data_IF_616157073171
#
_entry.id   IF_616157073171
#
_cell.length_a   1.000
_cell.length_b   1.000
_cell.length_c   1.000
_cell.angle_alpha   90.00
_cell.angle_beta   90.00
_cell.angle_gamma   90.00
#
_symmetry.space_group_name_H-M   'P 1'
#
loop_
_entity.id
_entity.type
_entity.pdbx_description
1 polymer ?
#
# COMPACT_ATOMS: atom_id res chain seq x y z
N UNK A 1 17.52 -3.14 1.88
CA UNK A 1 15.81 -2.85 2.10
C UNK A 1 15.06 -3.51 2.14
N UNK A 2 14.76 -3.11 0.05
CA UNK A 2 13.97 -4.14 -0.17
C UNK A 2 13.76 -5.44 -0.08
N UNK A 3 14.58 -6.11 -0.31
CA UNK A 3 14.17 -7.76 0.34
C UNK A 3 13.70 -8.07 1.24
N UNK A 4 14.17 -7.18 2.72
CA UNK A 4 13.61 -7.15 4.08
C UNK A 4 12.52 -6.87 4.44
N UNK A 5 12.05 -5.73 3.36
CA UNK A 5 10.58 -4.83 3.49
C UNK A 5 9.73 -6.06 2.53
N UNK A 6 9.80 -6.73 1.80
CA UNK A 6 9.10 -7.65 1.31
C UNK A 6 8.85 -9.01 2.32
N UNK A 7 10.20 -9.61 2.79
CA UNK A 7 9.56 -11.03 3.75
C UNK A 7 8.81 -9.86 5.28
N UNK A 8 9.15 -8.92 5.69
CA UNK A 8 8.52 -7.75 6.54
C UNK A 8 6.77 -8.12 6.36
N UNK A 9 6.46 -7.56 4.67
CA UNK A 9 5.39 -7.74 4.47
C UNK A 9 4.29 -8.93 4.19
N UNK A 10 5.53 -9.65 3.91
CA UNK A 10 4.49 -11.31 3.76
C UNK A 10 4.36 -12.19 5.20
N UNK A 11 5.32 -11.63 6.16
CA UNK A 11 4.90 -12.31 7.44
C UNK A 11 3.81 -11.72 8.61
N UNK A 12 3.50 -9.96 8.16
CA UNK A 12 2.63 -9.27 8.88
C UNK A 12 1.31 -9.59 7.68
N UNK A 13 1.27 -10.29 6.61
CA UNK A 13 0.34 -10.79 5.72
C UNK A 13 -0.21 -12.36 6.71
N UNK A 14 0.77 -13.46 6.70
CA UNK A 14 0.79 -14.29 7.49
C UNK A 14 0.14 -14.29 8.85
N UNK A 15 0.84 -13.05 9.81
CA UNK A 15 -0.25 -13.08 10.81
C UNK A 15 -1.11 -12.06 10.60
N UNK A 16 -1.66 -11.87 9.58
CA UNK A 16 -3.57 -11.17 9.16
C UNK A 16 -4.22 -12.25 9.36
N UNK A 17 -3.93 -12.94 8.65
CA UNK A 17 -4.59 -14.66 9.09
C UNK A 17 -5.48 -14.64 9.79
N UNK A 18 -5.09 -14.37 11.03
CA UNK A 18 -5.76 -14.75 12.12
C UNK A 18 -5.68 -13.72 13.50
N UNK A 19 -5.23 -12.26 13.14
CA UNK A 19 -5.73 -11.16 13.60
C UNK A 19 -5.12 -10.11 12.53
N UNK A 20 -6.39 -8.93 13.38
CA UNK A 20 -5.90 -7.44 12.65
C UNK A 20 -4.87 -6.91 13.11
N UNK A 21 -4.03 -6.44 11.65
CA UNK A 21 -2.80 -6.24 11.63
C UNK A 21 -2.70 -4.62 10.81
N UNK A 22 -2.73 -3.45 12.04
CA UNK A 22 -2.22 -2.31 11.46
C UNK A 22 -1.04 -2.12 11.24
N UNK A 23 -0.27 -1.35 9.97
CA UNK A 23 0.78 -1.17 10.01
C UNK A 23 0.93 0.38 9.03
N UNK A 24 1.35 1.06 9.65
CA UNK A 24 2.12 2.37 9.10
C UNK A 24 3.49 2.48 8.28
N UNK A 25 3.51 2.45 6.62
CA UNK A 25 4.49 2.09 6.28
C UNK A 25 5.04 2.84 5.44
N UNK A 26 5.95 3.17 4.93
CA UNK A 26 6.45 4.14 3.48
C UNK A 26 7.09 3.71 2.54
N UNK A 27 7.17 1.98 2.68
CA UNK A 27 7.84 0.63 1.88
C UNK A 27 6.96 0.52 1.16
N UNK A 28 6.93 0.46 -0.40
CA UNK A 28 5.87 -0.36 -1.51
C UNK A 28 5.52 -1.82 -0.89
N UNK A 29 7.03 -2.27 -1.16
CA UNK A 29 6.94 -4.07 -0.68
C UNK A 29 6.15 -4.06 0.52
N UNK A 30 6.05 -3.27 1.38
CA UNK A 30 4.80 -3.21 2.94
C UNK A 30 3.24 -3.23 2.47
N UNK A 31 3.48 -2.40 2.11
CA UNK A 31 1.93 -2.22 1.69
C UNK A 31 1.56 -2.56 0.82
N UNK A 32 1.72 -3.18 -0.67
CA UNK A 32 1.64 -4.06 -1.72
C UNK A 32 1.08 -5.19 -0.83
N UNK A 33 1.65 -6.19 0.06
CA UNK A 33 1.22 -6.80 0.79
C UNK A 33 -0.56 -6.94 1.66
N UNK A 34 -0.81 -5.83 2.11
CA UNK A 34 -2.08 -5.53 2.86
C UNK A 34 -3.42 -5.77 2.25
N UNK A 35 -4.31 -6.15 2.53
CA UNK A 35 -5.53 -6.63 2.02
C UNK A 35 -6.60 -5.12 2.18
N UNK A 36 -6.20 -4.79 2.91
CA UNK A 36 -6.40 -2.94 2.87
C UNK A 36 -5.86 -1.99 2.52
N UNK A 37 -5.59 -0.86 2.06
CA UNK A 37 -4.83 0.45 2.10
C UNK A 37 -5.61 1.60 2.16
N UNK A 38 -5.25 2.78 3.37
CA UNK A 38 -5.40 3.51 3.05
C UNK A 38 -4.32 5.16 3.00
N UNK A 39 -4.81 5.89 2.43
CA UNK A 39 -3.77 7.32 2.14
C UNK A 39 -3.66 8.03 3.52
N UNK A 40 -3.18 8.34 3.61
CA UNK A 40 -2.61 9.56 4.70
C UNK A 40 -1.95 10.76 4.38
N UNK A 41 -3.12 11.94 3.99
CA UNK A 41 -2.58 12.93 3.96
C UNK A 41 -2.70 14.27 4.67
N UNK A 42 -1.83 15.18 4.97
CA UNK A 42 -2.00 16.60 4.99
C UNK A 42 -3.25 17.74 4.37
N UNK A 43 -4.51 18.07 5.01
CA UNK A 43 -5.23 19.02 4.48
C UNK A 43 -5.22 20.33 5.38
N UNK A 44 -4.54 21.22 4.44
CA UNK A 44 -4.69 22.82 5.13
C UNK A 44 -6.31 23.30 4.80
N UNK A 45 -6.95 23.63 6.08
CA UNK A 45 -7.99 23.83 6.15
C UNK A 45 -8.41 25.56 6.04
N UNK A 46 -6.93 26.33 5.92
CA UNK A 46 -6.86 27.67 6.39
C UNK A 46 -6.85 28.15 7.75
N UNK A 47 -7.64 27.59 8.48
CA UNK A 47 -7.23 28.13 10.44
C UNK A 47 -6.78 26.82 10.86
N UNK A 48 -6.56 25.73 10.20
CA UNK A 48 -5.73 24.67 10.89
C UNK A 48 -5.16 23.19 9.93
N UNK A 49 -3.85 22.95 10.11
CA UNK A 49 -3.93 21.56 9.48
C UNK A 49 -4.23 20.18 9.93
N UNK A 50 -5.29 19.54 9.26
CA UNK A 50 -5.96 18.37 9.23
C UNK A 50 -5.18 17.32 8.97
N UNK A 51 -5.11 16.35 9.18
CA UNK A 51 -4.84 14.20 8.64
C UNK A 51 -6.14 14.40 8.08
N UNK A 52 -6.07 13.71 6.65
CA UNK A 52 -7.12 13.44 5.83
C UNK A 52 -7.08 11.72 5.71
N UNK A 53 -7.50 11.19 5.99
CA UNK A 53 -7.21 9.47 5.95
C UNK A 53 -8.10 8.79 4.46
N UNK A 54 -7.90 8.20 3.85
CA UNK A 54 -9.07 7.93 2.56
C UNK A 54 -8.67 6.52 2.37
N UNK A 55 -9.54 5.27 2.48
CA UNK A 55 -9.66 4.19 1.67
C UNK A 55 -9.11 3.83 0.22
N UNK A 56 -8.15 3.48 -0.16
CA UNK A 56 -8.01 3.31 -1.66
C UNK A 56 -8.69 2.01 -2.13
N UNK A 57 -8.94 1.80 -3.52
CA UNK A 57 -9.35 0.87 -4.34
C UNK A 57 -8.39 0.41 -4.94
N UNK A 58 -8.81 -0.46 -5.91
CA UNK A 58 -7.30 -0.96 -6.83
C UNK A 58 -6.88 0.18 -7.69
N UNK A 59 -7.55 0.87 -8.39
CA UNK A 59 -6.72 1.62 -9.09
C UNK A 59 -5.61 2.55 -8.50
N UNK A 60 -6.33 2.83 -7.20
CA UNK A 60 -5.67 4.30 -6.20
C UNK A 60 -4.79 3.89 -5.41
N UNK A 61 -4.59 2.02 -5.32
CA UNK A 61 -3.79 1.79 -4.94
C UNK A 61 -3.04 1.38 -5.57
N UNK A 62 -2.63 0.89 -7.12
CA UNK A 62 -1.84 1.15 -8.37
C UNK A 62 -0.72 2.36 -7.98
N UNK A 63 -1.34 3.66 -8.19
CA UNK A 63 -1.01 4.93 -8.41
C UNK A 63 -0.52 5.25 -6.62
N UNK A 64 -0.90 4.94 -5.33
CA UNK A 64 -0.17 5.48 -4.36
C UNK A 64 1.56 4.10 -4.16
N UNK A 65 1.01 2.89 -4.51
CA UNK A 65 2.36 2.22 -4.66
C UNK A 65 3.41 2.70 -6.18
N UNK A 66 3.19 2.79 -6.90
CA UNK A 66 3.50 3.97 -7.88
C UNK A 66 4.16 5.40 -7.35
N UNK A 67 3.77 6.20 -6.82
CA UNK A 67 4.06 7.04 -5.92
C UNK A 67 5.04 7.13 -5.31
N UNK A 68 4.70 5.36 -4.25
CA UNK A 68 5.82 5.19 -3.63
C UNK A 68 7.06 4.24 -4.00
N UNK A 69 7.35 4.17 -4.61
CA UNK A 69 8.03 3.70 -5.93
C UNK A 69 9.33 4.87 -6.85
N UNK A 70 8.10 5.48 -7.25
CA UNK A 70 8.68 6.67 -8.23
C UNK A 70 9.16 8.24 -7.61
N UNK A 71 8.67 8.03 -6.24
CA UNK A 71 8.55 9.42 -5.43
C UNK A 71 7.82 10.52 -5.82
N UNK A 72 8.41 11.69 -6.48
CA UNK A 72 7.76 12.69 -7.01
C UNK A 72 7.29 12.75 -8.65
N UNK A 73 7.94 11.89 -9.18
CA UNK A 73 7.55 11.43 -10.14
C UNK A 73 6.96 10.14 -10.75
N UNK A 74 5.77 9.94 -11.53
CA UNK A 74 5.15 8.72 -11.35
C UNK A 74 5.35 8.67 -12.91
N UNK A 75 5.83 7.48 -13.52
CA UNK A 75 5.83 7.32 -14.99
C UNK A 75 5.05 5.99 -15.21
N UNK A 76 4.94 5.83 -16.58
CA UNK A 76 4.44 3.80 -16.90
C UNK A 76 5.00 3.53 -16.04
N UNK A 77 6.26 3.60 -16.20
CA UNK A 77 7.32 2.33 -15.59
C UNK A 77 7.03 2.05 -14.62
N UNK A 78 7.21 2.82 -13.62
CA UNK A 78 6.59 2.95 -11.94
C UNK A 78 4.83 2.29 -11.51
N UNK A 79 4.18 2.88 -12.66
CA UNK A 79 2.88 1.86 -12.93
C UNK A 79 2.75 0.74 -13.19
N UNK A 80 3.43 0.61 -14.28
CA UNK A 80 3.76 -1.21 -14.66
C UNK A 80 4.52 -1.98 -13.19
N UNK A 81 5.39 -1.35 -12.83
CA UNK A 81 6.37 -2.07 -11.65
C UNK A 81 5.10 -1.87 -10.29
N UNK A 82 4.33 -1.09 -9.53
CA UNK A 82 3.57 -1.21 -8.95
C UNK A 82 2.24 -2.52 -9.28
N UNK A 83 1.89 -2.47 -10.79
CA UNK A 83 0.53 -3.33 -10.91
C UNK A 83 1.52 -4.98 -11.16
N UNK A 84 2.50 -5.14 -11.35
CA UNK A 84 3.55 -6.70 -10.84
C UNK A 84 3.77 -6.80 -9.34
N UNK A 85 3.86 -5.77 -8.68
CA UNK A 85 4.07 -6.02 -7.29
C UNK A 85 2.51 -6.33 -6.83
N UNK A 86 1.77 -6.10 -6.69
CA UNK A 86 0.22 -5.97 -6.40
C UNK A 86 -0.28 -7.89 -6.87
N UNK A 87 0.34 -7.35 -8.36
CA UNK A 87 -0.55 -9.22 -8.54
C UNK A 87 0.45 -10.09 -8.22
N UNK A 88 1.57 -10.04 -7.74
CA UNK A 88 2.38 -10.89 -6.99
C UNK A 88 2.40 -11.10 -5.64
N UNK A 89 1.57 -10.26 -4.71
CA UNK A 89 0.88 -10.13 -3.29
C UNK A 89 -0.47 -10.32 -3.36
N UNK A 90 -1.15 -10.33 -4.35
CA UNK A 90 -2.61 -10.86 -4.24
C UNK A 90 -2.57 -12.02 -4.06
N UNK A 91 -3.91 -12.91 -2.97
CA UNK A 91 -4.04 -14.26 -2.84
C UNK A 91 -5.00 -14.96 -3.74
N UNK A 92 -4.89 -15.51 -4.06
CA UNK A 92 -5.48 -16.82 -4.60
C UNK A 92 -6.91 -16.82 -4.48
N UNK A 93 -8.11 -16.39 -5.39
CA UNK A 93 -9.23 -16.58 -4.60
C UNK A 93 -9.72 -16.85 -3.24
N UNK A 94 -9.74 -15.74 -2.35
CA UNK A 94 -10.07 -16.61 -1.18
C UNK A 94 -10.88 -15.56 -0.26
N UNK A 95 -12.55 -15.40 -1.02
CA UNK A 95 -13.86 -14.34 -0.23
C UNK A 95 -13.77 -15.25 0.85
N UNK A 96 -13.58 -13.97 1.92
CA UNK A 96 -14.04 -13.60 3.20
C UNK A 96 -14.60 -12.66 3.24
N UNK A 97 -16.24 -13.21 3.64
CA UNK A 97 -17.13 -12.38 4.17
C UNK A 97 -16.93 -11.99 5.40
#
# INVERSE_FOLDING_TARGET
GGATAEIVGRLLRATARSRQVLCVTHLPQVAAQADWQWSVAKVDRGASVVSRVVALDGEQRIEEIARMLGGIRVTETTRRHAREMLALSSPGTGTRA
#
